data_IF_122000619121
#
_entry.id   IF_122000619121
#
_cell.length_a   1.000
_cell.length_b   1.000
_cell.length_c   1.000
_cell.angle_alpha   90.00
_cell.angle_beta   90.00
_cell.angle_gamma   90.00
#
_symmetry.space_group_name_H-M   'P 1'
#
loop_
_entity.id
_entity.type
_entity.pdbx_description
1 polymer ?
#
# COMPACT_ATOMS: atom_id res chain seq x y z
N UNK A 1 -48.60 -52.56 -26.27
CA UNK A 1 -47.07 -52.52 -24.98
C UNK A 1 -46.62 -51.00 -25.43
N UNK A 2 -47.13 -49.73 -24.50
CA UNK A 2 -46.59 -48.81 -24.78
C UNK A 2 -45.10 -48.53 -23.71
N UNK A 3 -43.76 -48.89 -23.99
CA UNK A 3 -42.70 -48.38 -22.82
C UNK A 3 -42.55 -46.62 -22.87
N UNK A 4 -42.62 -46.36 -21.72
CA UNK A 4 -42.65 -44.77 -21.61
C UNK A 4 -41.08 -44.68 -20.97
N UNK A 5 -40.68 -43.75 -22.11
CA UNK A 5 -39.27 -43.53 -21.82
C UNK A 5 -39.00 -41.83 -20.53
N UNK A 6 -38.74 -43.07 -18.93
CA UNK A 6 -38.26 -42.01 -18.29
C UNK A 6 -37.17 -40.90 -18.31
N UNK A 7 -37.14 -40.18 -18.53
CA UNK A 7 -36.23 -38.58 -18.80
C UNK A 7 -35.52 -38.50 -17.26
N UNK A 8 -34.56 -38.74 -17.01
CA UNK A 8 -33.90 -38.82 -15.52
C UNK A 8 -33.25 -37.20 -15.71
N UNK A 9 -33.77 -36.56 -15.76
CA UNK A 9 -33.00 -34.95 -15.57
C UNK A 9 -32.31 -34.91 -14.13
N UNK A 10 -30.79 -34.77 -14.88
CA UNK A 10 -29.68 -35.12 -13.80
C UNK A 10 -29.62 -33.05 -13.14
N UNK A 11 -30.43 -32.88 -11.96
CA UNK A 11 -30.40 -31.43 -12.12
C UNK A 11 -28.42 -31.14 -11.66
N UNK A 12 -27.92 -30.41 -12.16
CA UNK A 12 -25.98 -30.14 -11.48
C UNK A 12 -26.26 -29.20 -10.75
N UNK A 13 -25.95 -29.19 -9.58
CA UNK A 13 -26.55 -28.30 -8.36
C UNK A 13 -24.69 -27.57 -8.03
N UNK A 14 -24.35 -26.55 -8.77
CA UNK A 14 -23.11 -26.13 -9.16
C UNK A 14 -23.38 -25.76 -7.44
N UNK A 15 -22.54 -26.32 -6.39
CA UNK A 15 -21.81 -25.76 -5.25
C UNK A 15 -21.04 -24.72 -5.51
N UNK A 16 -21.56 -23.16 -5.58
CA UNK A 16 -20.46 -21.92 -5.35
C UNK A 16 -19.76 -22.19 -4.08
N UNK A 17 -18.39 -22.86 -3.84
CA UNK A 17 -18.26 -22.44 -2.72
C UNK A 17 -17.21 -20.79 -2.91
N UNK A 18 -17.95 -20.45 -1.92
CA UNK A 18 -17.61 -18.86 -1.28
C UNK A 18 -16.31 -18.77 -0.44
N UNK A 19 -14.76 -19.01 -1.16
CA UNK A 19 -13.57 -19.49 -0.31
C UNK A 19 -13.86 -17.90 0.53
N UNK A 20 -14.37 -17.88 1.69
CA UNK A 20 -14.05 -17.45 2.79
C UNK A 20 -12.94 -17.74 3.16
N UNK A 21 -11.53 -17.09 2.85
CA UNK A 21 -10.20 -17.55 3.57
C UNK A 21 -10.07 -16.41 4.81
N UNK A 22 -9.35 -17.53 6.06
CA UNK A 22 -8.86 -16.65 6.84
C UNK A 22 -8.44 -15.52 6.53
N UNK A 23 -8.21 -13.99 6.83
CA UNK A 23 -7.89 -12.98 6.82
C UNK A 23 -6.06 -13.12 7.06
N UNK A 24 -5.85 -13.53 5.91
CA UNK A 24 -3.97 -13.66 5.92
C UNK A 24 -3.55 -12.32 6.07
N UNK A 25 -2.45 -12.78 6.74
CA UNK A 25 -1.44 -11.43 6.92
C UNK A 25 -1.00 -10.96 5.18
N UNK A 26 -1.26 -9.92 4.83
CA UNK A 26 -0.35 -9.27 3.61
C UNK A 26 1.22 -9.97 3.45
N UNK A 27 1.53 -10.50 2.74
CA UNK A 27 2.64 -11.09 1.90
C UNK A 27 2.88 -10.52 1.24
N UNK A 28 4.65 -10.34 1.24
CA UNK A 28 5.24 -10.00 -0.34
C UNK A 28 4.48 -11.02 -1.89
N UNK A 29 4.48 -10.58 -2.22
CA UNK A 29 4.00 -11.12 -3.91
C UNK A 29 2.47 -11.23 -4.23
N UNK A 30 1.18 -10.82 -2.69
CA UNK A 30 0.21 -10.64 -3.27
C UNK A 30 -0.10 -9.15 -3.57
N UNK A 31 -1.46 -9.02 -4.14
CA UNK A 31 -2.25 -7.55 -4.59
C UNK A 31 -2.25 -6.99 -3.38
N UNK A 32 -1.94 -5.98 -3.77
CA UNK A 32 -1.89 -4.71 -2.48
C UNK A 32 -3.48 -4.24 -2.77
N UNK A 33 -3.57 -4.32 -1.34
CA UNK A 33 -5.85 -3.92 -1.19
C UNK A 33 -5.72 -2.55 -1.85
N UNK A 34 -6.75 -2.09 -2.91
CA UNK A 34 -6.91 -0.69 -3.40
C UNK A 34 -7.96 0.19 -2.18
N UNK A 35 -7.46 1.41 -2.43
CA UNK A 35 -8.05 2.44 -1.16
C UNK A 35 -8.51 3.52 -1.77
N UNK A 36 -8.84 4.38 -1.32
CA UNK A 36 -9.54 5.87 -1.46
C UNK A 36 -9.36 6.92 -0.39
N UNK A 37 -8.93 6.79 -0.06
CA UNK A 37 -9.06 7.79 1.44
C UNK A 37 -8.55 9.56 0.71
N UNK A 38 -9.20 10.48 1.91
CA UNK A 38 -9.11 12.11 1.71
C UNK A 38 -8.06 12.30 2.23
N UNK A 39 -7.13 13.20 1.35
CA UNK A 39 -5.69 13.72 2.11
C UNK A 39 -6.09 14.74 2.62
N UNK A 40 -4.95 15.20 3.60
CA UNK A 40 -5.74 16.33 4.09
C UNK A 40 -6.10 18.16 3.61
N UNK A 41 -5.46 17.78 2.08
CA UNK A 41 -6.15 18.99 1.08
C UNK A 41 -7.39 18.84 0.52
N UNK A 42 -7.84 17.52 1.14
CA UNK A 42 -9.19 17.29 0.45
C UNK A 42 -9.29 16.77 -0.62
N UNK A 43 -8.62 16.26 -0.78
CA UNK A 43 -8.52 15.65 -2.92
C UNK A 43 -8.90 14.13 -2.02
N UNK A 44 -9.53 13.06 -2.85
CA UNK A 44 -9.69 11.99 -2.77
C UNK A 44 -7.94 11.14 -3.25
N UNK A 45 -7.66 10.16 -2.81
CA UNK A 45 -6.57 10.05 -3.74
C UNK A 45 -6.44 8.34 -3.31
N UNK A 46 -6.18 7.41 -4.61
CA UNK A 46 -6.65 6.03 -4.47
C UNK A 46 -5.10 5.39 -4.73
N UNK A 47 -4.69 4.25 -4.27
CA UNK A 47 -3.62 3.28 -4.35
C UNK A 47 -3.57 3.00 -5.99
N UNK A 48 -4.06 2.92 -6.38
CA UNK A 48 -4.41 2.30 -8.14
C UNK A 48 -4.61 3.74 -8.75
N UNK A 49 -4.95 4.91 -8.43
CA UNK A 49 -4.01 6.42 -9.41
C UNK A 49 -2.94 6.50 -9.36
N UNK A 50 -1.94 5.14 -8.99
CA UNK A 50 -0.54 5.12 -8.89
C UNK A 50 0.01 3.83 -9.97
N UNK A 51 -0.90 3.54 -10.28
CA UNK A 51 -0.70 1.89 -11.81
C UNK A 51 0.67 2.48 -12.69
N UNK A 52 1.44 1.58 -12.63
CA UNK A 52 3.03 2.44 -13.13
C UNK A 52 3.90 2.77 -12.52
N UNK A 53 3.74 3.30 -11.27
CA UNK A 53 4.66 3.45 -10.46
C UNK A 53 5.20 2.67 -9.29
N UNK A 54 6.29 2.71 -8.55
CA UNK A 54 6.80 2.06 -7.00
C UNK A 54 5.49 3.49 -5.76
N UNK A 55 5.02 2.82 -5.46
CA UNK A 55 4.51 3.40 -4.09
C UNK A 55 5.44 3.05 -2.98
N UNK A 56 5.89 3.97 -2.04
CA UNK A 56 6.29 3.60 -0.81
C UNK A 56 4.93 3.63 0.22
N UNK A 57 4.60 2.76 1.00
CA UNK A 57 3.26 3.05 1.74
C UNK A 57 3.86 2.95 2.90
N UNK A 58 3.28 4.01 3.72
CA UNK A 58 3.45 3.90 5.26
C UNK A 58 2.36 4.35 5.83
N UNK A 59 1.98 3.60 6.97
CA UNK A 59 0.98 3.94 7.68
C UNK A 59 1.32 4.23 9.56
N UNK A 60 0.65 5.19 10.01
CA UNK A 60 1.39 6.27 11.00
C UNK A 60 0.87 6.26 11.82
N UNK A 61 1.24 7.14 13.00
CA UNK A 61 0.73 8.11 13.71
C UNK A 61 1.46 9.24 13.68
N UNK A 62 1.30 10.68 14.13
CA UNK A 62 2.19 11.65 14.25
C UNK A 62 3.16 11.57 15.81
N UNK A 63 1.90 10.94 16.85
CA UNK A 63 2.58 10.96 18.28
C UNK A 63 3.59 9.79 18.51
N UNK A 64 3.56 8.89 17.48
CA UNK A 64 5.01 7.58 17.53
C UNK A 64 6.38 8.05 17.79
N UNK A 65 7.46 7.85 18.30
CA UNK A 65 8.64 7.94 18.17
C UNK A 65 9.37 7.60 17.00
N UNK A 66 8.91 5.99 16.98
CA UNK A 66 9.35 5.36 15.41
C UNK A 66 8.65 5.57 14.20
N UNK A 67 7.62 6.15 14.06
CA UNK A 67 7.18 6.57 13.15
C UNK A 67 8.14 7.68 12.84
N UNK A 68 7.95 8.61 14.01
CA UNK A 68 8.54 10.06 13.35
C UNK A 68 9.89 9.39 12.49
N UNK A 69 10.98 8.72 13.34
CA UNK A 69 12.60 7.96 12.99
C UNK A 69 12.22 7.78 11.58
N UNK A 70 11.34 6.79 11.23
CA UNK A 70 10.67 6.13 9.92
C UNK A 70 11.14 6.97 8.78
N UNK A 71 9.97 8.24 9.28
CA UNK A 71 9.45 9.71 8.38
C UNK A 71 11.28 10.13 7.97
N UNK A 72 11.92 10.72 9.00
CA UNK A 72 13.24 11.37 8.80
C UNK A 72 14.30 10.21 8.01
N UNK A 73 14.37 8.68 8.17
CA UNK A 73 14.96 8.25 6.95
C UNK A 73 14.39 8.63 5.72
N UNK A 74 13.14 8.57 5.76
CA UNK A 74 12.35 8.74 4.31
C UNK A 74 12.65 9.90 3.55
N UNK A 75 12.97 11.01 4.26
CA UNK A 75 13.25 12.50 3.75
C UNK A 75 13.99 12.06 3.31
N UNK A 76 15.47 11.11 4.35
CA UNK A 76 17.09 11.48 3.72
C UNK A 76 16.98 10.60 2.88
N UNK A 77 16.23 9.62 2.24
CA UNK A 77 16.25 8.94 1.19
C UNK A 77 15.55 9.72 0.00
N UNK A 78 15.01 10.93 0.38
CA UNK A 78 14.38 11.89 -0.34
C UNK A 78 14.31 11.83 -1.93
N UNK A 79 15.57 12.54 -1.98
CA UNK A 79 16.11 12.72 -3.48
C UNK A 79 16.07 11.48 -4.76
N UNK A 80 16.78 10.62 -4.05
CA UNK A 80 16.66 9.29 -4.37
C UNK A 80 15.40 8.48 -4.72
N UNK A 81 14.67 9.13 -3.69
CA UNK A 81 12.97 8.36 -4.16
C UNK A 81 12.50 9.32 -5.71
N UNK A 82 12.60 10.35 -5.49
CA UNK A 82 12.18 11.33 -6.25
C UNK A 82 13.24 11.40 -7.97
N UNK A 83 14.12 10.90 -8.19
CA UNK A 83 14.70 10.55 -8.95
C UNK A 83 14.45 9.47 -9.46
N UNK A 84 13.97 8.79 -8.92
CA UNK A 84 13.18 7.22 -9.36
C UNK A 84 12.17 7.33 -9.37
N UNK A 85 11.06 8.37 -9.06
CA UNK A 85 9.45 8.73 -9.94
C UNK A 85 8.79 8.01 -8.93
N UNK A 86 8.90 7.48 -7.17
CA UNK A 86 8.25 7.14 -6.46
C UNK A 86 7.43 8.12 -5.99
N UNK A 87 6.58 7.11 -5.28
CA UNK A 87 5.37 8.07 -4.76
C UNK A 87 5.52 7.66 -3.15
N UNK A 88 5.32 8.52 -2.62
CA UNK A 88 5.32 8.33 -0.96
C UNK A 88 4.06 8.54 -0.36
N UNK A 89 2.98 7.20 0.08
CA UNK A 89 1.39 7.46 0.59
C UNK A 89 1.95 7.47 2.08
N UNK A 90 1.45 8.80 2.77
CA UNK A 90 2.12 8.41 4.22
C UNK A 90 0.42 8.81 5.27
N UNK A 91 -0.15 7.26 5.24
CA UNK A 91 -1.44 7.47 5.46
C UNK A 91 -1.37 7.47 7.32
N UNK A 92 -2.37 7.82 7.96
CA UNK A 92 -2.37 8.69 9.38
C UNK A 92 -3.30 7.91 9.95
N UNK A 93 -3.23 6.82 11.02
CA UNK A 93 -4.14 6.05 11.51
C UNK A 93 -4.24 6.84 12.81
N UNK A 94 -5.79 7.26 12.91
CA UNK A 94 -6.85 8.08 14.10
C UNK A 94 -6.01 9.09 14.39
N UNK A 95 -5.23 10.11 13.57
CA UNK A 95 -4.76 11.56 13.89
C UNK A 95 -6.00 12.19 12.71
N UNK A 96 -5.87 13.45 13.42
CA UNK A 96 -6.40 14.70 12.65
C UNK A 96 -5.84 15.58 11.93
N UNK A 97 -6.87 16.27 10.87
CA UNK A 97 -6.23 17.19 9.92
C UNK A 97 -4.70 18.01 10.29
N UNK A 98 -5.38 18.57 11.65
CA UNK A 98 -4.72 19.85 12.35
C UNK A 98 -3.30 19.31 12.83
N UNK A 99 -3.29 17.71 13.45
CA UNK A 99 -2.44 17.29 13.94
C UNK A 99 -1.03 16.93 13.16
N UNK A 100 -1.78 16.51 11.84
CA UNK A 100 -1.04 16.08 10.59
C UNK A 100 -0.53 17.34 9.74
N UNK A 101 -1.24 18.62 10.01
CA UNK A 101 -0.88 19.83 9.31
C UNK A 101 1.06 20.28 10.07
N UNK A 102 0.76 20.47 11.00
CA UNK A 102 1.77 20.54 12.60
C UNK A 102 3.00 19.40 12.30
N UNK A 103 2.36 18.09 12.29
CA UNK A 103 3.69 17.19 12.27
C UNK A 103 4.35 17.58 11.17
N UNK A 104 3.94 17.96 10.00
CA UNK A 104 4.48 18.06 8.05
C UNK A 104 5.17 19.01 7.96
N UNK A 105 5.08 20.19 9.07
CA UNK A 105 5.84 21.47 8.89
C UNK A 105 7.00 21.71 8.94
N UNK A 106 7.32 20.52 10.04
CA UNK A 106 8.96 19.88 10.07
C UNK A 106 9.09 19.39 9.17
N UNK A 107 8.50 18.44 8.05
CA UNK A 107 8.91 17.66 7.14
C UNK A 107 9.55 18.12 5.49
N UNK A 108 9.95 17.47 5.15
CA UNK A 108 10.59 17.70 3.81
C UNK A 108 10.47 16.52 2.92
N UNK A 109 9.58 16.52 1.73
CA UNK A 109 9.22 15.05 1.19
C UNK A 109 9.83 15.61 -0.38
N UNK A 110 10.76 15.96 -1.05
CA UNK A 110 10.99 15.91 -2.45
C UNK A 110 10.49 15.31 -3.76
N UNK A 111 10.16 14.21 -3.22
CA UNK A 111 8.87 13.15 -4.16
C UNK A 111 7.79 13.11 -4.14
N UNK A 112 7.14 12.88 -5.00
CA UNK A 112 5.48 12.63 -4.74
C UNK A 112 4.82 12.12 -3.77
N UNK A 113 4.42 13.49 -3.14
CA UNK A 113 3.70 12.88 -1.54
C UNK A 113 2.26 13.49 -1.26
N UNK A 114 1.67 12.42 -0.76
CA UNK A 114 0.21 12.94 -0.26
C UNK A 114 0.09 11.98 1.40
N UNK A 115 -0.43 12.96 1.99
CA UNK A 115 -0.38 13.05 3.32
C UNK A 115 -2.35 12.33 3.60
N UNK A 116 -2.78 11.20 3.66
CA UNK A 116 -3.99 10.38 3.67
C UNK A 116 -4.45 10.61 5.07
N UNK A 117 -5.73 10.39 5.44
CA UNK A 117 -6.09 10.26 6.70
C UNK A 117 -6.86 8.77 6.67
N UNK A 118 -6.24 8.08 7.77
CA UNK A 118 -7.50 6.49 7.27
C UNK A 118 -8.53 6.70 8.00
N UNK A 119 -10.01 6.36 7.87
CA UNK A 119 -11.28 5.85 8.40
C UNK A 119 -11.29 5.13 9.34
N UNK A 120 -10.38 3.87 9.24
CA UNK A 120 -9.53 2.57 9.54
C UNK A 120 -10.06 1.55 8.81
N UNK A 121 -10.33 1.88 7.73
CA UNK A 121 -10.78 0.52 6.62
C UNK A 121 -9.38 0.49 6.18
N UNK A 122 -8.24 0.94 5.55
CA UNK A 122 -7.17 0.77 5.38
C UNK A 122 -5.84 0.04 5.84
N UNK A 123 -6.33 0.80 7.40
CA UNK A 123 -5.83 -0.38 8.81
C UNK A 123 -6.13 -1.72 8.83
N UNK A 124 -7.51 -2.25 9.22
CA UNK A 124 -8.01 -3.09 8.56
C UNK A 124 -7.37 -3.71 7.71
N UNK A 125 -8.08 -3.41 6.96
CA UNK A 125 -7.45 -4.54 5.03
C UNK A 125 -6.14 -4.83 4.94
N UNK A 126 -5.13 -3.61 5.73
CA UNK A 126 -3.67 -4.16 5.49
C UNK A 126 -3.07 -4.78 6.73
N UNK A 127 -4.24 -4.87 7.82
CA UNK A 127 -4.07 -5.94 9.08
C UNK A 127 -2.76 -5.02 9.72
N UNK A 128 -3.20 -3.45 10.05
CA UNK A 128 -1.94 -3.45 10.97
C UNK A 128 -2.47 -3.14 12.00
N UNK A 129 -1.86 -4.11 12.77
CA UNK A 129 -1.22 -4.15 14.29
C UNK A 129 -0.19 -3.69 15.12
N UNK A 130 0.51 -3.18 14.30
CA UNK A 130 2.26 -2.73 14.73
C UNK A 130 2.33 -1.47 13.95
N UNK A 131 2.59 -0.10 14.54
CA UNK A 131 3.11 0.83 13.52
C UNK A 131 4.37 1.21 13.94
N UNK A 132 5.09 1.84 13.46
CA UNK A 132 4.96 2.33 11.71
C UNK A 132 4.99 1.06 11.11
N UNK A 133 4.14 0.52 9.63
CA UNK A 133 4.35 -0.08 9.09
C UNK A 133 4.73 0.40 7.69
N UNK A 134 5.52 -0.19 6.90
CA UNK A 134 6.02 0.37 5.84
C UNK A 134 5.75 -0.77 4.77
N UNK A 135 5.37 -0.22 3.54
CA UNK A 135 5.16 -1.23 2.67
C UNK A 135 5.74 -0.70 1.01
N UNK A 136 6.14 -1.52 0.18
CA UNK A 136 6.71 -1.02 -1.37
C UNK A 136 5.65 -1.82 -2.26
N UNK A 137 5.38 -1.13 -3.29
CA UNK A 137 3.86 -1.57 -3.91
C UNK A 137 4.61 -1.16 -5.26
N UNK A 138 4.21 -2.15 -6.09
CA UNK A 138 5.15 -2.00 -7.36
C UNK A 138 4.40 -1.72 -8.13
N UNK A 139 4.77 -1.43 -9.92
CA UNK A 139 3.99 -0.90 -10.52
C UNK A 139 2.64 -1.67 -10.68
N UNK A 140 2.30 -2.96 -11.15
CA UNK A 140 1.38 -3.92 -11.18
C UNK A 140 0.65 -3.74 -9.88
N UNK A 141 0.72 -3.11 -8.68
CA UNK A 141 -0.09 -3.20 -7.52
C UNK A 141 0.21 -4.61 -6.71
N UNK A 142 1.54 -5.00 -7.00
CA UNK A 142 1.67 -6.18 -5.90
C UNK A 142 2.48 -5.56 -4.92
N UNK A 143 2.29 -5.68 -3.37
CA UNK A 143 3.51 -5.84 -2.62
C UNK A 143 5.04 -6.56 -2.67
N UNK A 144 5.83 -5.47 -2.69
CA UNK A 144 7.25 -6.58 -2.89
C UNK A 144 7.70 -5.99 -1.66
N UNK A 145 7.65 -5.51 -0.28
CA UNK A 145 8.69 -5.53 0.67
C UNK A 145 7.32 -5.28 1.77
N UNK A 146 7.24 -5.69 2.67
CA UNK A 146 6.41 -5.57 4.51
C UNK A 146 6.95 -5.34 5.12
N UNK A 147 7.06 -4.34 6.37
CA UNK A 147 7.95 -4.23 7.44
C UNK A 147 7.40 -3.76 8.68
N UNK A 148 7.26 -4.10 9.78
CA UNK A 148 6.29 -3.52 10.92
C UNK A 148 7.20 -3.05 11.77
N UNK A 149 7.72 -2.25 12.78
CA UNK A 149 8.20 -1.61 14.03
C UNK A 149 9.48 -0.56 13.35
N UNK A 150 9.50 0.15 11.71
CA UNK A 150 10.06 0.94 11.42
C UNK A 150 11.78 1.38 11.53
N UNK A 151 12.97 0.00 11.81
CA UNK A 151 14.19 0.36 12.14
C UNK A 151 14.56 -0.09 10.57
N UNK A 152 14.29 0.75 9.43
CA UNK A 152 14.86 1.06 8.24
C UNK A 152 15.39 2.23 7.68
N UNK A 153 16.77 2.13 7.59
CA UNK A 153 17.58 3.36 7.61
C UNK A 153 17.30 3.43 5.85
N UNK A 154 18.13 4.91 5.50
CA UNK A 154 17.66 5.38 4.21
C UNK A 154 18.28 4.51 3.23
N UNK A 155 19.69 4.29 3.61
CA UNK A 155 19.84 3.63 2.80
C UNK A 155 19.06 1.91 2.45
N UNK A 156 18.61 1.69 3.58
CA UNK A 156 18.06 0.48 3.27
C UNK A 156 16.66 0.21 2.61
N UNK A 157 15.95 1.76 2.68
CA UNK A 157 14.47 2.24 1.43
C UNK A 157 15.22 2.53 0.19
N UNK A 158 16.43 2.96 -0.30
CA UNK A 158 17.16 3.33 -1.78
C UNK A 158 17.65 2.31 -2.03
N UNK A 159 17.88 0.68 -0.99
CA UNK A 159 18.20 -0.12 -1.61
C UNK A 159 17.45 -0.80 -2.17
N UNK A 160 15.84 -0.99 -1.54
CA UNK A 160 14.78 -1.73 -1.89
C UNK A 160 14.06 -0.70 -2.86
N UNK A 161 13.71 0.08 -3.28
CA UNK A 161 13.64 1.55 -4.42
C UNK A 161 14.36 0.82 -5.57
N UNK A 162 15.76 0.59 -5.38
CA UNK A 162 16.61 0.00 -6.25
C UNK A 162 16.28 -1.48 -7.27
N UNK A 163 16.19 -1.97 -6.15
CA UNK A 163 15.28 -3.80 -6.50
C UNK A 163 14.51 -4.13 -6.85
N UNK A 164 13.44 -3.45 -7.04
CA UNK A 164 11.97 -3.16 -7.34
C UNK A 164 11.32 -2.01 -8.59
N UNK A 165 12.50 -1.59 -9.37
CA UNK A 165 12.37 -0.40 -10.18
C UNK A 165 11.84 -1.22 -11.41
N UNK A 166 11.31 -0.67 -12.02
CA UNK A 166 10.91 -1.34 -13.53
C UNK A 166 12.05 -1.08 -14.64
N UNK A 167 12.77 -1.98 -15.00
CA UNK A 167 14.03 -2.30 -15.99
C UNK A 167 13.27 -1.26 -16.85
N UNK A 168 14.66 0.10 -17.07
CA UNK A 168 14.18 1.12 -18.32
C UNK A 168 15.01 -0.27 -19.07
N UNK A 169 14.46 -1.09 -19.41
CA UNK A 169 14.22 -1.62 -21.04
C UNK A 169 14.23 -1.06 -22.16
N UNK A 170 15.26 -0.37 -22.05
CA UNK A 170 15.90 0.40 -23.52
C UNK A 170 14.74 0.49 -24.72
N UNK A 171 14.07 1.64 -24.43
CA UNK A 171 13.68 2.16 -25.56
C UNK A 171 14.78 2.48 -26.61
N UNK A 172 15.58 1.63 -27.49
CA UNK A 172 16.01 2.15 -28.24
C UNK A 172 15.72 1.90 -29.39
N UNK A 173 16.07 2.86 -30.58
CA UNK A 173 15.72 2.94 -31.81
C UNK A 173 14.52 3.02 -32.79
#
# INVERSE_FOLDING_TARGET
MNYGKRVFIFSIFVISVICSGPACALEAGEAAPDFSLQSITGEEVSLSDFKGRLVLLKLATTWCPTCKQLSDEISRAGDDLAANNVVFLDVYVMDSVATVEEYLAEMDYPMTFHALLDDGQVSDDYNVYLIPRLLLVDADQVVRFDSAGGNLSAEDIKAMVREYQPSTATQGS
#
